data_IF_315097915899
#
_entry.id   IF_315097915899
#
_cell.length_a   1.000
_cell.length_b   1.000
_cell.length_c   1.000
_cell.angle_alpha   90.00
_cell.angle_beta   90.00
_cell.angle_gamma   90.00
#
_symmetry.space_group_name_H-M   'P 1'
#
loop_
_entity.id
_entity.type
_entity.pdbx_description
1 polymer ?
#
# COMPACT_ATOMS: atom_id res chain seq x y z
N UNK A 1 15.27 -20.63 -19.43
CA UNK A 1 15.09 -19.97 -17.85
C UNK A 1 16.66 -20.27 -17.94
N UNK A 2 17.56 -19.30 -17.26
CA UNK A 2 19.25 -19.45 -16.84
C UNK A 2 19.39 -20.81 -15.70
N UNK A 3 20.56 -21.51 -16.53
CA UNK A 3 21.27 -22.54 -15.69
C UNK A 3 21.48 -22.36 -14.13
N UNK A 4 21.86 -20.94 -14.39
CA UNK A 4 22.34 -19.77 -12.52
C UNK A 4 21.37 -19.65 -11.90
N UNK A 5 21.14 -19.81 -10.54
CA UNK A 5 20.64 -19.18 -9.88
C UNK A 5 20.43 -17.60 -10.36
N UNK A 6 20.01 -17.14 -8.59
CA UNK A 6 19.58 -15.60 -8.71
C UNK A 6 20.83 -15.06 -7.78
N UNK A 7 21.59 -15.71 -7.24
CA UNK A 7 22.85 -15.42 -6.69
C UNK A 7 23.68 -16.06 -7.75
N UNK A 8 23.91 -16.66 -7.84
CA UNK A 8 25.23 -16.59 -9.19
C UNK A 8 25.29 -15.72 -10.36
N UNK A 9 23.84 -15.55 -11.00
CA UNK A 9 24.07 -14.17 -11.96
C UNK A 9 25.01 -13.17 -11.67
N UNK A 10 24.83 -12.56 -9.94
CA UNK A 10 25.46 -11.25 -9.44
C UNK A 10 26.80 -11.73 -9.29
N UNK A 11 27.68 -12.47 -9.21
CA UNK A 11 29.33 -12.72 -9.09
C UNK A 11 29.56 -13.05 -10.58
N UNK A 12 28.65 -13.48 -11.76
CA UNK A 12 29.14 -13.22 -12.96
C UNK A 12 29.31 -11.92 -13.41
N UNK A 13 28.61 -10.81 -13.26
CA UNK A 13 28.65 -9.79 -13.32
C UNK A 13 27.37 -9.19 -14.27
N UNK A 14 26.58 -10.33 -14.69
CA UNK A 14 25.39 -10.31 -15.19
C UNK A 14 23.96 -9.19 -14.87
N UNK A 15 23.41 -8.30 -15.74
CA UNK A 15 22.19 -7.65 -15.21
C UNK A 15 21.30 -8.40 -15.39
N UNK A 16 20.70 -8.28 -13.73
CA UNK A 16 19.23 -8.84 -12.96
C UNK A 16 18.19 -8.21 -12.81
N UNK A 17 17.11 -8.69 -13.59
CA UNK A 17 15.95 -8.16 -13.45
C UNK A 17 14.81 -9.00 -12.93
N UNK A 18 14.27 -8.06 -12.00
CA UNK A 18 13.07 -8.95 -11.04
C UNK A 18 11.75 -8.72 -11.03
N UNK A 19 11.17 -9.43 -12.08
CA UNK A 19 9.70 -9.01 -12.36
C UNK A 19 8.96 -9.59 -11.14
N UNK A 20 8.12 -8.83 -10.24
CA UNK A 20 7.35 -8.62 -9.61
C UNK A 20 5.80 -8.24 -10.15
N UNK A 21 5.32 -9.64 -9.55
CA UNK A 21 3.63 -10.11 -10.37
C UNK A 21 2.90 -8.83 -8.95
N UNK A 22 2.66 -7.38 -8.66
CA UNK A 22 1.95 -6.95 -7.86
C UNK A 22 0.62 -6.47 -8.27
N UNK A 23 -0.46 -7.67 -7.89
CA UNK A 23 -1.64 -6.75 -7.84
C UNK A 23 -2.11 -5.78 -7.54
N UNK A 24 -1.85 -5.54 -6.53
CA UNK A 24 -2.31 -4.36 -6.41
C UNK A 24 -1.77 -3.08 -7.35
N UNK A 25 -0.87 -3.35 -8.06
CA UNK A 25 -1.24 -2.11 -9.23
C UNK A 25 -1.78 -2.19 -10.28
N UNK A 26 -2.61 -3.45 -10.42
CA UNK A 26 -3.43 -3.91 -11.16
C UNK A 26 -4.71 -3.14 -10.86
N UNK A 27 -5.12 -3.44 -9.15
CA UNK A 27 -6.18 -2.85 -8.85
C UNK A 27 -6.02 -0.81 -9.03
N UNK A 28 -5.27 -0.39 -8.68
CA UNK A 28 -4.74 1.00 -8.79
C UNK A 28 -5.09 1.18 -10.55
N UNK A 29 -4.35 0.93 -11.28
CA UNK A 29 -4.67 0.92 -12.64
C UNK A 29 -6.07 0.92 -13.14
N UNK A 30 -6.80 -0.19 -12.58
CA UNK A 30 -8.34 -0.53 -12.89
C UNK A 30 -8.95 0.48 -12.80
N UNK A 31 -8.74 0.93 -11.17
CA UNK A 31 -9.43 2.06 -10.99
C UNK A 31 -9.17 2.99 -11.71
N UNK A 32 -8.58 4.01 -12.00
CA UNK A 32 -8.17 4.95 -12.39
C UNK A 32 -8.83 5.19 -14.35
N UNK A 33 -8.77 3.61 -14.77
CA UNK A 33 -9.59 3.60 -15.89
C UNK A 33 -11.19 3.75 -15.50
N UNK A 34 -11.15 3.12 -14.74
CA UNK A 34 -13.28 3.35 -14.52
C UNK A 34 -13.13 4.60 -13.98
N UNK A 35 -12.57 5.32 -13.02
CA UNK A 35 -12.79 6.80 -12.68
C UNK A 35 -12.79 7.41 -14.20
N UNK A 36 -12.14 7.49 -15.12
CA UNK A 36 -11.90 8.00 -16.47
C UNK A 36 -13.07 7.96 -17.68
N UNK A 37 -13.93 6.64 -17.18
CA UNK A 37 -14.64 5.86 -18.48
C UNK A 37 -16.07 6.57 -17.61
N UNK A 38 -16.11 6.64 -16.32
CA UNK A 38 -17.53 6.94 -15.67
C UNK A 38 -17.21 8.49 -15.59
N UNK A 39 -16.60 9.78 -15.01
CA UNK A 39 -16.91 10.74 -15.11
C UNK A 39 -15.79 11.72 -16.07
N UNK A 40 -14.70 11.17 -16.55
CA UNK A 40 -14.32 11.81 -17.47
C UNK A 40 -14.19 12.94 -17.10
N UNK A 41 -14.42 14.32 -17.85
CA UNK A 41 -13.98 15.39 -17.57
C UNK A 41 -14.43 15.79 -15.88
N UNK A 42 -15.57 15.21 -15.45
CA UNK A 42 -15.99 15.27 -14.09
C UNK A 42 -15.32 14.98 -13.08
N UNK A 43 -13.89 14.02 -13.09
CA UNK A 43 -13.60 13.05 -12.55
C UNK A 43 -13.54 13.60 -10.87
N UNK A 44 -12.91 15.35 -10.85
CA UNK A 44 -12.36 16.29 -10.02
C UNK A 44 -13.42 16.81 -9.21
N UNK A 45 -15.02 16.86 -9.60
CA UNK A 45 -15.94 16.93 -9.00
C UNK A 45 -16.60 15.90 -8.07
N UNK A 46 -16.41 14.55 -8.84
CA UNK A 46 -17.16 13.39 -8.61
C UNK A 46 -16.02 12.51 -6.98
N UNK A 47 -15.03 13.08 -7.47
CA UNK A 47 -14.14 12.58 -6.34
C UNK A 47 -14.07 13.61 -4.88
N UNK A 48 -14.92 14.61 -5.03
CA UNK A 48 -14.86 16.19 -4.02
C UNK A 48 -13.55 16.44 -4.06
N UNK A 49 -12.76 16.75 -5.28
CA UNK A 49 -11.12 16.97 -5.22
C UNK A 49 -11.61 18.55 -5.77
N UNK A 50 -10.41 19.37 -5.32
CA UNK A 50 -10.32 20.73 -5.71
C UNK A 50 -10.28 20.48 -7.28
N UNK A 51 -11.34 21.42 -8.23
CA UNK A 51 -11.62 21.69 -9.90
C UNK A 51 -10.31 22.19 -10.12
N UNK A 52 -9.10 22.84 -9.50
CA UNK A 52 -8.14 23.29 -9.79
C UNK A 52 -7.06 22.37 -9.72
N UNK A 53 -6.98 21.36 -9.19
CA UNK A 53 -6.54 19.95 -8.91
C UNK A 53 -5.44 19.33 -10.25
N UNK A 54 -4.08 19.84 -10.25
CA UNK A 54 -3.23 20.15 -11.58
C UNK A 54 -2.78 18.41 -11.74
N UNK A 55 -3.16 17.51 -10.82
CA UNK A 55 -3.26 15.75 -10.63
C UNK A 55 -4.24 15.53 -11.71
N UNK A 56 -5.02 16.04 -11.41
CA UNK A 56 -6.36 15.43 -12.76
C UNK A 56 -6.80 16.37 -14.52
N UNK A 57 -6.33 15.74 -15.23
CA UNK A 57 -5.93 15.94 -16.39
C UNK A 57 -7.51 16.53 -17.09
N UNK A 58 -8.01 17.37 -18.02
CA UNK A 58 -9.23 17.81 -18.47
C UNK A 58 -9.98 16.95 -18.84
N UNK A 59 -9.20 15.39 -19.29
CA UNK A 59 -10.15 14.58 -19.93
C UNK A 59 -10.93 13.23 -18.55
N UNK A 60 -10.12 13.70 -17.26
CA UNK A 60 -10.37 12.82 -16.34
C UNK A 60 -9.23 11.76 -15.91
N UNK A 61 -8.01 12.09 -16.44
CA UNK A 61 -7.13 10.75 -16.02
C UNK A 61 -6.81 11.36 -14.68
N UNK A 62 -6.01 10.66 -13.92
CA UNK A 62 -5.61 10.76 -12.64
C UNK A 62 -3.93 10.35 -12.62
N UNK A 63 -3.46 11.52 -12.77
CA UNK A 63 -1.66 11.36 -12.04
C UNK A 63 -1.84 10.97 -10.76
N UNK A 64 -1.55 9.49 -10.45
CA UNK A 64 -1.51 9.23 -9.00
C UNK A 64 -0.13 9.38 -8.38
N UNK A 65 1.04 9.60 -9.16
CA UNK A 65 2.14 10.14 -8.48
C UNK A 65 2.28 11.66 -8.35
N UNK A 66 1.49 12.55 -8.65
CA UNK A 66 1.04 13.80 -8.42
C UNK A 66 0.21 14.09 -7.34
N UNK A 67 -0.36 13.30 -6.62
CA UNK A 67 -1.44 13.53 -5.66
C UNK A 67 -0.79 14.13 -4.45
N UNK A 68 -1.74 15.31 -3.68
CA UNK A 68 -0.72 15.16 -2.42
C UNK A 68 -0.59 14.66 -1.52
N UNK A 69 0.64 14.41 -0.87
CA UNK A 69 0.54 13.72 0.49
C UNK A 69 0.00 14.10 1.77
N UNK A 70 -0.85 15.05 1.74
CA UNK A 70 -1.35 15.77 2.84
C UNK A 70 -2.36 16.03 2.81
N UNK A 71 -3.51 15.21 2.28
CA UNK A 71 -5.06 14.75 2.06
C UNK A 71 -5.40 14.08 3.43
N UNK A 72 -5.82 15.68 4.13
CA UNK A 72 -6.56 15.10 5.76
C UNK A 72 -8.02 14.12 5.42
N UNK A 73 -8.92 14.17 4.06
CA UNK A 73 -9.72 12.97 3.78
C UNK A 73 -9.24 11.69 4.11
N UNK A 74 -8.35 11.27 3.16
CA UNK A 74 -7.42 10.12 3.28
C UNK A 74 -6.96 9.61 4.98
N UNK A 75 -6.33 10.52 5.69
CA UNK A 75 -5.93 10.15 6.78
C UNK A 75 -6.72 9.91 7.43
N UNK A 76 -7.91 10.92 7.72
CA UNK A 76 -9.11 10.64 8.33
C UNK A 76 -9.82 8.90 8.08
N UNK A 77 -9.57 8.60 6.51
CA UNK A 77 -9.80 7.01 6.17
C UNK A 77 -9.15 6.42 6.95
N UNK A 78 -7.82 6.26 6.97
CA UNK A 78 -6.84 5.45 7.23
C UNK A 78 -7.28 5.34 8.96
N UNK A 79 -7.27 6.27 10.29
CA UNK A 79 -6.96 6.51 11.26
C UNK A 79 -8.68 5.71 11.97
N UNK A 80 -9.52 5.21 11.11
CA UNK A 80 -10.71 4.40 11.27
C UNK A 80 -10.44 3.37 11.54
N UNK A 81 -9.25 2.85 10.65
CA UNK A 81 -8.96 1.47 10.76
C UNK A 81 -9.39 0.34 10.48
N UNK A 82 -10.52 1.39 9.13
CA UNK A 82 -11.25 0.27 8.39
C UNK A 82 -10.77 0.23 6.95
N UNK A 83 -9.75 -0.10 7.00
CA UNK A 83 -8.63 0.19 6.04
C UNK A 83 -8.15 -1.81 5.12
N UNK A 84 -9.67 -2.39 5.36
CA UNK A 84 -9.85 -3.49 3.82
C UNK A 84 -9.29 -2.92 2.44
N UNK A 85 -8.86 -3.96 1.70
CA UNK A 85 -8.37 -3.40 1.04
C UNK A 85 -7.20 -2.57 -0.04
N UNK A 86 -7.03 -1.51 1.55
CA UNK A 86 -5.73 -0.88 1.49
C UNK A 86 -4.19 -1.13 1.54
N UNK A 87 -3.52 -1.59 0.57
CA UNK A 87 -2.07 -1.80 0.66
C UNK A 87 -1.22 -1.76 1.95
N UNK A 88 -0.83 -2.74 2.41
CA UNK A 88 0.13 -2.94 3.39
C UNK A 88 -0.74 -2.41 5.31
N UNK A 89 -1.58 -2.36 4.78
CA UNK A 89 -2.62 -1.80 6.07
C UNK A 89 -3.73 -2.60 6.63
N UNK A 90 -4.02 -3.97 5.58
CA UNK A 90 -5.04 -4.09 5.93
C UNK A 90 -5.37 -5.49 6.66
N UNK A 91 -4.24 -5.89 7.56
CA UNK A 91 -4.09 -6.88 8.11
C UNK A 91 -4.47 -6.59 9.63
N UNK A 92 -4.79 -7.57 10.26
CA UNK A 92 -5.79 -7.54 11.61
C UNK A 92 -5.03 -6.68 12.34
N UNK A 93 -3.19 -6.81 12.37
CA UNK A 93 -2.18 -6.30 13.66
C UNK A 93 -2.22 -5.19 13.21
N UNK A 94 -1.73 -4.94 11.79
CA UNK A 94 -1.72 -3.32 11.10
C UNK A 94 -3.16 -2.72 11.58
N UNK A 95 -3.70 -2.78 11.30
CA UNK A 95 -5.07 -2.33 11.67
C UNK A 95 -5.42 -1.78 13.61
N UNK A 96 -4.57 -3.17 14.04
CA UNK A 96 -4.28 -2.16 15.54
C UNK A 96 -3.37 -1.30 15.61
N UNK A 97 -2.26 -1.64 14.58
CA UNK A 97 -1.21 -0.19 14.95
C UNK A 97 -1.76 0.98 14.27
N UNK A 98 -1.95 0.69 13.32
CA UNK A 98 -2.95 2.14 12.54
C UNK A 98 -3.80 2.77 13.30
N UNK A 99 -4.95 1.79 14.25
CA UNK A 99 -5.90 2.50 15.58
C UNK A 99 -5.68 3.09 16.86
N UNK A 100 -3.94 2.77 16.79
CA UNK A 100 -3.07 3.08 17.91
C UNK A 100 -2.05 4.40 17.68
N UNK A 101 -1.98 4.56 16.36
CA UNK A 101 -0.78 5.06 15.95
C UNK A 101 -1.24 6.57 15.47
N UNK A 102 -3.06 6.33 14.62
CA UNK A 102 -3.48 7.82 14.61
C UNK A 102 -2.13 8.35 13.33
N UNK A 103 -2.18 7.94 12.45
CA UNK A 103 -1.58 8.51 11.42
C UNK A 103 -1.94 9.82 10.78
N UNK A 104 -1.10 10.84 10.84
CA UNK A 104 -1.90 12.56 10.79
C UNK A 104 -0.99 12.94 9.69
N UNK A 105 0.15 12.44 9.16
CA UNK A 105 1.77 12.51 8.35
C UNK A 105 1.83 11.61 7.52
N UNK A 106 2.42 11.69 6.36
CA UNK A 106 2.80 11.18 5.31
C UNK A 106 3.99 9.91 5.70
N UNK A 107 5.02 10.53 6.72
CA UNK A 107 5.80 9.57 7.67
C UNK A 107 5.56 8.64 8.30
N UNK A 108 4.32 8.83 9.05
CA UNK A 108 4.18 7.88 9.32
C UNK A 108 3.16 7.02 9.11
N UNK A 109 3.08 6.85 7.87
CA UNK A 109 3.06 5.59 6.83
C UNK A 109 3.77 5.04 6.76
N UNK A 110 4.95 5.55 6.16
CA UNK A 110 6.40 5.14 6.59
C UNK A 110 7.00 4.59 7.75
N UNK A 111 6.78 5.17 8.95
CA UNK A 111 6.91 4.52 9.75
C UNK A 111 6.29 2.95 10.44
N UNK A 112 4.91 3.08 10.17
CA UNK A 112 4.03 2.55 10.17
C UNK A 112 4.64 0.94 9.87
N UNK A 113 4.56 0.85 8.26
CA UNK A 113 5.15 0.31 7.87
C UNK A 113 6.34 -0.54 8.28
N UNK A 114 7.42 0.31 8.44
CA UNK A 114 8.70 -0.52 9.03
C UNK A 114 8.54 -1.03 10.55
N UNK A 115 7.63 -0.26 11.65
CA UNK A 115 7.10 -0.54 12.81
C UNK A 115 6.94 -1.63 13.23
N UNK A 116 5.78 -2.67 11.90
CA UNK A 116 4.96 -3.62 12.14
C UNK A 116 5.38 -4.44 11.47
N UNK A 117 6.65 -5.28 11.91
CA UNK A 117 8.00 -6.53 11.78
C UNK A 117 8.14 -7.27 13.21
N UNK A 118 8.55 -8.75 12.80
CA UNK A 118 8.45 -9.05 14.10
C UNK A 118 9.71 -8.70 15.02
N UNK A 119 10.80 -8.17 14.47
CA UNK A 119 11.81 -7.62 15.05
C UNK A 119 12.01 -6.26 15.73
N UNK A 120 11.24 -4.87 15.48
CA UNK A 120 10.60 -3.75 16.11
C UNK A 120 9.56 -3.82 17.15
N UNK A 121 9.17 -4.72 17.09
CA UNK A 121 8.27 -5.40 17.57
C UNK A 121 8.68 -6.14 18.92
N UNK A 122 9.28 -6.97 18.81
CA UNK A 122 9.87 -7.77 19.86
C UNK A 122 11.42 -6.55 20.58
N UNK A 123 11.26 -5.98 20.32
CA UNK A 123 12.20 -4.61 20.43
C UNK A 123 12.16 -3.66 21.34
N UNK A 124 10.66 -3.58 21.44
CA UNK A 124 9.81 -2.66 21.99
C UNK A 124 9.63 -0.80 21.30
N UNK A 125 10.10 -1.01 20.28
CA UNK A 125 10.04 0.01 19.03
C UNK A 125 8.75 0.79 19.06
N UNK A 126 7.48 -0.06 19.25
CA UNK A 126 6.66 0.71 18.53
C UNK A 126 5.68 1.45 20.05
N UNK A 127 5.95 1.26 21.42
CA UNK A 127 5.54 1.94 21.95
C UNK A 127 6.18 3.45 22.73
N UNK A 128 7.49 3.53 22.67
CA UNK A 128 8.40 4.70 22.81
C UNK A 128 8.09 5.83 21.31
N UNK A 129 7.64 4.60 19.84
CA UNK A 129 7.22 6.20 19.25
C UNK A 129 5.96 6.85 19.33
N UNK A 130 4.79 5.28 19.86
CA UNK A 130 3.32 6.00 20.00
C UNK A 130 3.28 6.90 21.29
N UNK A 131 4.13 6.34 22.28
CA UNK A 131 4.25 7.65 23.25
C UNK A 131 4.71 8.87 23.30
N UNK A 132 5.48 9.35 22.70
CA UNK A 132 6.48 10.35 22.16
C UNK A 132 5.20 11.01 21.11
N UNK A 133 4.87 10.32 20.05
CA UNK A 133 4.05 10.78 18.85
C UNK A 133 2.84 11.67 19.53
N UNK A 134 1.83 10.59 20.64
CA UNK A 134 0.48 11.43 21.56
C UNK A 134 1.23 12.36 22.50
N UNK A 135 2.64 12.87 22.71
CA UNK A 135 3.06 13.36 23.87
C UNK A 135 2.72 13.11 25.43
N UNK A 136 2.23 11.54 25.33
CA UNK A 136 2.45 10.96 26.41
C UNK A 136 4.10 11.36 27.34
N UNK A 137 4.87 11.33 26.26
CA UNK A 137 6.50 11.40 26.37
C UNK A 137 6.96 12.04 26.00
N UNK A 138 8.25 13.12 26.38
CA UNK A 138 9.24 13.75 25.30
C UNK A 138 9.81 13.08 24.54
N UNK A 139 10.35 13.30 23.17
CA UNK A 139 11.03 12.44 22.53
C UNK A 139 12.36 12.31 23.05
N UNK A 140 13.19 11.11 23.38
CA UNK A 140 13.97 11.08 23.80
C UNK A 140 14.89 10.85 22.94
N UNK A 141 16.07 11.54 22.49
CA UNK A 141 16.96 11.83 21.59
C UNK A 141 18.59 11.16 22.06
N UNK A 142 19.04 10.54 21.54
CA UNK A 142 19.95 9.61 22.24
C UNK A 142 21.04 10.73 22.24
N UNK A 143 21.19 11.79 21.47
CA UNK A 143 22.06 12.85 21.89
C UNK A 143 21.64 14.12 21.20
N UNK A 144 21.58 15.56 21.70
CA UNK A 144 21.28 16.05 20.64
C UNK A 144 21.46 16.12 19.76
N UNK A 145 22.50 16.25 19.04
CA UNK A 145 22.69 16.50 17.40
C UNK A 145 21.95 15.59 16.90
N UNK A 146 21.38 14.39 17.46
CA UNK A 146 20.80 13.23 16.66
C UNK A 146 19.17 14.25 15.97
N UNK A 147 18.60 15.28 16.40
CA UNK A 147 17.68 15.80 16.65
C UNK A 147 17.04 15.81 15.04
N UNK A 148 17.92 16.73 14.09
CA UNK A 148 17.90 16.72 12.85
C UNK A 148 17.10 15.83 11.73
N UNK A 149 17.87 14.38 12.52
CA UNK A 149 17.21 13.17 11.82
C UNK A 149 17.02 12.35 12.34
N UNK A 150 16.37 12.46 13.44
CA UNK A 150 15.64 11.18 14.46
C UNK A 150 13.77 11.77 14.53
N UNK A 151 13.71 13.43 13.97
CA UNK A 151 12.86 13.98 15.00
C UNK A 151 11.51 13.51 13.80
N UNK A 152 11.85 13.04 12.84
CA UNK A 152 10.46 12.09 11.99
C UNK A 152 10.07 11.22 12.82
N UNK A 153 10.94 10.28 13.53
CA UNK A 153 10.78 9.47 14.23
C UNK A 153 10.73 9.40 15.69
N UNK A 154 10.76 10.54 16.33
CA UNK A 154 10.29 11.10 17.81
C UNK A 154 11.91 10.38 18.62
N UNK A 155 12.63 10.65 17.75
CA UNK A 155 13.55 9.93 18.54
C UNK A 155 14.18 8.32 18.76
N UNK A 156 13.22 7.69 17.82
CA UNK A 156 13.34 6.46 17.82
C UNK A 156 13.93 6.05 16.65
N UNK A 157 15.08 4.83 16.70
CA UNK A 157 15.99 4.64 15.65
C UNK A 157 15.64 3.28 15.18
N UNK A 158 14.60 4.23 14.29
CA UNK A 158 14.18 2.64 13.15
C UNK A 158 14.58 2.07 11.63
N UNK A 159 15.37 3.56 11.17
CA UNK A 159 16.21 3.20 9.58
C UNK A 159 17.38 3.05 9.73
N UNK A 160 17.77 1.89 8.71
CA UNK A 160 19.13 2.46 8.28
C UNK A 160 19.69 3.44 8.35
N UNK A 161 19.07 4.12 7.63
CA UNK A 161 19.64 5.53 7.28
C UNK A 161 20.22 6.43 8.35
N UNK A 162 19.30 6.35 9.72
CA UNK A 162 19.53 6.74 10.76
C UNK A 162 20.78 6.36 11.62
N UNK A 163 21.12 4.79 11.46
CA UNK A 163 21.90 4.37 11.81
C UNK A 163 23.28 4.68 11.16
N UNK A 164 23.39 4.91 9.61
CA UNK A 164 24.18 5.70 8.91
C UNK A 164 24.56 6.86 9.74
N UNK A 165 23.72 7.82 9.89
CA UNK A 165 24.00 9.16 10.52
C UNK A 165 24.05 8.99 11.62
N UNK A 166 24.29 8.06 12.46
CA UNK A 166 24.68 8.06 14.04
C UNK A 166 26.10 7.80 14.10
N UNK A 167 26.51 7.15 13.01
CA UNK A 167 27.83 6.37 12.60
C UNK A 167 28.78 7.85 12.30
N UNK A 168 27.93 8.42 11.19
CA UNK A 168 28.89 9.43 10.74
C UNK A 168 29.21 10.32 11.86
N UNK A 169 28.04 10.65 12.44
CA UNK A 169 28.42 11.92 13.63
C UNK A 169 29.35 11.64 14.77
N UNK A 170 29.07 10.09 15.36
CA UNK A 170 29.82 9.67 16.04
C UNK A 170 31.35 9.56 15.86
N UNK A 171 31.30 8.86 14.83
CA UNK A 171 32.77 8.35 14.03
C UNK A 171 34.03 9.15 13.59
N UNK A 172 32.54 10.19 13.19
CA UNK A 172 33.86 11.27 11.84
C UNK A 172 33.87 9.96 10.52
N UNK A 173 32.96 9.71 10.35
CA UNK A 173 33.33 8.49 9.04
C UNK A 173 32.13 9.00 8.49
N UNK A 174 32.57 8.33 6.70
CA UNK A 174 31.79 9.00 5.60
C UNK A 174 30.32 8.46 5.38
N UNK A 175 29.80 8.78 5.08
CA UNK A 175 28.19 8.14 4.78
C UNK A 175 28.37 6.42 4.24
N UNK A 176 29.38 6.66 3.11
CA UNK A 176 29.77 5.46 2.33
C UNK A 176 30.66 3.70 3.44
N UNK A 177 31.62 4.46 4.46
CA UNK A 177 32.55 3.75 5.56
C UNK A 177 30.70 3.65 6.41
N UNK A 178 30.18 4.13 6.71
CA UNK A 178 28.74 3.78 7.88
C UNK A 178 28.26 2.75 6.82
N UNK A 179 27.59 2.82 6.05
CA UNK A 179 26.89 1.88 5.54
C UNK A 179 27.87 0.02 5.59
N UNK A 180 29.35 0.16 5.17
CA UNK A 180 29.61 -0.38 5.25
C UNK A 180 30.28 -1.35 6.65
N UNK A 181 30.33 -0.56 7.25
CA UNK A 181 30.06 -0.62 8.99
C UNK A 181 28.53 -1.43 9.41
N UNK A 182 27.67 -0.91 8.86
CA UNK A 182 26.00 -1.47 9.31
C UNK A 182 26.33 -2.46 8.61
N UNK A 183 26.39 -3.08 7.07
CA UNK A 183 26.73 -4.20 6.49
C UNK A 183 27.26 -5.39 7.35
N UNK A 184 28.24 -4.97 8.09
CA UNK A 184 29.18 -6.06 8.79
C UNK A 184 28.80 -6.60 10.62
N UNK A 185 28.10 -5.29 10.58
CA UNK A 185 27.85 -5.21 11.92
C UNK A 185 27.01 -6.57 12.87
N UNK A 186 26.36 -7.28 12.31
CA UNK A 186 25.83 -8.81 12.34
C UNK A 186 26.93 -9.49 12.52
N UNK A 187 28.29 -9.43 11.88
CA UNK A 187 29.09 -10.45 11.68
C UNK A 187 30.25 -10.67 12.56
N UNK A 188 30.48 -8.62 13.11
CA UNK A 188 31.89 -8.02 13.07
C UNK A 188 31.70 -7.09 14.20
N UNK A 189 30.51 -7.22 14.85
CA UNK A 189 29.72 -6.50 16.19
C UNK A 189 31.03 -6.38 17.03
N UNK A 190 31.95 -7.36 17.47
CA UNK A 190 32.70 -6.66 18.45
C UNK A 190 34.32 -5.64 18.47
N UNK A 191 34.47 -6.17 17.26
CA UNK A 191 35.71 -5.17 16.15
C UNK A 191 34.71 -4.06 16.19
N UNK A 192 33.26 -3.87 15.44
CA UNK A 192 33.07 -2.58 15.23
C UNK A 192 33.25 -2.08 16.06
N UNK A 193 32.66 -2.25 17.54
CA UNK A 193 31.90 -1.76 19.09
C UNK A 193 33.25 -0.88 19.24
N UNK A 194 34.89 -1.73 19.39
CA UNK A 194 36.18 -1.22 20.07
C UNK A 194 36.67 -0.36 18.90
N UNK A 195 36.05 0.06 17.80
CA UNK A 195 36.70 1.10 16.67
C UNK A 195 35.38 2.04 16.95
N UNK A 196 33.80 1.80 17.30
CA UNK A 196 32.84 2.72 17.63
C UNK A 196 33.54 4.04 18.57
N UNK A 197 33.90 3.42 19.76
CA UNK A 197 33.79 3.57 21.16
C UNK A 197 35.65 4.58 20.67
N UNK A 198 36.62 4.09 20.34
CA UNK A 198 37.86 4.78 20.31
C UNK A 198 37.52 6.15 18.92
N UNK A 199 37.20 5.78 18.03
CA UNK A 199 36.52 7.37 16.97
C UNK A 199 35.77 8.12 17.74
N UNK A 200 34.76 7.52 18.21
CA UNK A 200 33.69 8.41 19.01
C UNK A 200 34.54 9.14 20.43
N UNK A 201 35.35 8.76 21.58
CA UNK A 201 36.10 9.30 22.32
C UNK A 201 37.35 10.72 21.57
N UNK A 202 37.47 10.10 20.78
CA UNK A 202 38.23 10.87 20.02
C UNK A 202 37.67 12.11 19.15
N UNK A 203 36.09 11.97 18.97
CA UNK A 203 35.74 12.99 17.78
C UNK A 203 35.90 14.13 19.17
N UNK A 204 36.52 15.56 18.72
CA UNK A 204 36.29 16.81 19.15
C UNK A 204 35.10 17.91 18.57
N UNK A 205 34.69 18.45 19.14
CA UNK A 205 34.11 19.70 18.26
C UNK A 205 34.70 20.64 18.12
N UNK A 206 34.92 20.99 16.57
CA UNK A 206 36.07 22.02 16.66
C UNK A 206 35.80 23.85 17.13
N UNK A 207 34.32 23.65 17.41
CA UNK A 207 34.28 24.80 18.38
C UNK A 207 34.70 25.03 19.50
N UNK A 208 34.39 24.25 20.67
CA UNK A 208 34.35 24.06 21.96
C UNK A 208 36.03 23.76 22.72
N UNK A 209 36.50 22.60 21.25
CA UNK A 209 37.70 21.80 21.53
C UNK A 209 37.44 21.28 22.39
N UNK A 210 36.50 20.76 22.66
CA UNK A 210 35.83 19.69 23.78
C UNK A 210 35.65 17.99 23.48
N UNK A 211 35.31 17.13 23.99
CA UNK A 211 34.84 15.77 23.32
C UNK A 211 33.26 16.01 23.08
N UNK A 212 32.75 15.92 21.69
CA UNK A 212 31.62 15.88 21.48
C UNK A 212 30.88 14.84 22.08
N UNK A 213 30.88 13.98 22.66
CA UNK A 213 30.47 12.37 23.20
C UNK A 213 30.56 12.59 24.63
N UNK A 214 30.31 12.16 25.78
CA UNK A 214 30.41 11.77 27.04
C UNK A 214 30.44 10.28 26.80
N UNK A 215 31.35 9.27 27.83
CA UNK A 215 31.51 8.19 27.91
C UNK A 215 30.02 7.45 28.03
N UNK A 216 29.34 8.24 28.82
CA UNK A 216 27.28 7.71 29.21
C UNK A 216 27.06 7.48 27.53
N UNK A 217 27.11 8.39 26.73
CA UNK A 217 26.45 8.68 25.70
C UNK A 217 27.18 7.52 24.62
N UNK A 218 28.10 7.24 24.14
CA UNK A 218 28.65 6.59 23.76
C UNK A 218 28.59 5.28 24.67
N UNK A 219 28.24 4.73 25.67
CA UNK A 219 27.75 3.32 26.04
C UNK A 219 25.90 3.44 25.34
N UNK A 220 25.40 4.37 25.82
CA UNK A 220 23.98 4.60 25.55
C UNK A 220 23.51 4.33 23.82
N UNK A 221 24.63 5.06 23.27
CA UNK A 221 24.50 5.12 21.76
C UNK A 221 24.93 3.72 21.12
N UNK A 222 25.98 3.01 21.60
CA UNK A 222 26.17 1.72 20.92
C UNK A 222 25.43 0.17 21.51
N UNK A 223 24.43 0.46 22.92
CA UNK A 223 23.64 -0.53 22.69
C UNK A 223 22.39 -0.10 22.33
N UNK A 224 22.17 1.01 21.34
CA UNK A 224 20.94 0.83 20.61
C UNK A 224 21.63 0.28 18.88
N UNK A 225 22.60 0.88 18.56
CA UNK A 225 23.48 0.41 17.75
C UNK A 225 23.37 -1.14 17.56
N UNK A 226 24.03 -1.96 18.63
CA UNK A 226 24.10 -3.25 18.39
C UNK A 226 22.87 -3.52 18.43
N UNK A 227 21.74 -3.30 19.28
CA UNK A 227 20.39 -4.29 19.16
C UNK A 227 19.89 -4.37 17.57
N UNK A 228 20.07 -2.51 17.25
CA UNK A 228 19.90 -2.86 15.70
C UNK A 228 20.14 -3.57 14.39
N UNK A 229 20.89 -4.32 14.72
CA UNK A 229 21.92 -5.59 13.69
C UNK A 229 20.82 -6.34 13.07
N UNK A 230 19.54 -6.99 14.43
CA UNK A 230 18.97 -7.66 13.80
C UNK A 230 17.59 -6.93 13.30
N UNK A 231 17.07 -5.97 13.19
CA UNK A 231 16.16 -5.55 13.26
C UNK A 231 15.26 -4.13 12.04
N UNK A 232 16.68 -3.68 11.54
CA UNK A 232 16.71 -2.14 11.32
C UNK A 232 15.63 -2.18 9.61
N UNK A 233 15.34 -1.00 9.32
CA UNK A 233 14.98 -1.14 7.89
C UNK A 233 15.29 -0.19 7.17
N UNK A 234 15.61 -0.48 5.88
CA UNK A 234 15.83 0.31 4.53
C UNK A 234 14.03 1.45 4.59
N UNK A 235 14.82 2.71 5.16
CA UNK A 235 13.48 4.03 4.97
C UNK A 235 13.33 3.85 3.41
N UNK A 236 13.91 3.63 2.56
CA UNK A 236 13.98 4.07 0.95
C UNK A 236 12.96 2.97 0.42
N UNK A 237 12.79 1.28 1.22
CA UNK A 237 12.24 0.53 0.56
C UNK A 237 10.73 0.86 1.52
N UNK A 238 10.61 1.26 2.70
CA UNK A 238 9.24 1.79 3.77
C UNK A 238 9.13 3.11 2.64
N UNK A 239 9.50 4.23 2.29
CA UNK A 239 8.88 5.34 1.74
C UNK A 239 8.11 4.46 0.22
N UNK A 240 8.76 3.54 -0.50
CA UNK A 240 8.25 3.01 -1.99
C UNK A 240 7.21 2.04 -1.53
N UNK A 241 7.25 1.63 -0.26
CA UNK A 241 5.79 1.28 0.11
C UNK A 241 4.92 1.96 0.67
N UNK A 242 4.85 2.95 1.03
CA UNK A 242 4.28 3.91 1.39
C UNK A 242 3.23 4.24 0.70
N UNK A 243 4.45 4.72 -0.59
CA UNK A 243 3.21 5.36 -1.90
C UNK A 243 2.08 4.51 -2.13
N UNK A 244 1.87 3.25 -2.73
CA UNK A 244 0.84 2.73 -3.00
C UNK A 244 -0.09 2.39 -1.91
N UNK A 245 0.44 2.29 -0.51
CA UNK A 245 -0.42 2.39 0.55
C UNK A 245 -1.33 3.74 0.84
N UNK A 246 -0.66 4.85 0.52
CA UNK A 246 -1.40 6.58 0.50
C UNK A 246 -2.36 6.34 -0.92
N UNK A 247 -1.50 6.04 -1.74
CA UNK A 247 -2.28 5.97 -3.51
C UNK A 247 -3.69 4.96 -2.98
N UNK A 248 -4.00 3.97 -2.48
CA UNK A 248 -5.20 2.76 -2.27
C UNK A 248 -5.66 3.44 -1.29
N UNK A 249 -5.35 4.18 -0.08
CA UNK A 249 -6.05 4.96 0.94
C UNK A 249 -7.19 5.99 0.39
N UNK A 250 -6.62 6.92 -0.82
CA UNK A 250 -6.71 7.90 -1.09
C UNK A 250 -7.90 7.48 -2.46
N UNK A 251 -7.79 6.29 -3.32
CA UNK A 251 -8.41 6.12 -4.01
C UNK A 251 -9.93 5.54 -3.61
N UNK A 252 -9.91 4.28 -2.52
CA UNK A 252 -10.82 4.05 -1.34
C UNK A 252 -11.38 5.29 -0.70
N UNK A 253 -11.50 6.47 -0.73
CA UNK A 253 -11.66 7.58 -0.12
C UNK A 253 -12.22 8.48 -0.94
N UNK A 254 -12.09 8.47 -2.17
CA UNK A 254 -12.33 9.66 -3.09
C UNK A 254 -13.39 8.86 -4.33
N UNK A 255 -13.04 8.01 -4.19
CA UNK A 255 -13.35 6.97 -5.27
C UNK A 255 -14.05 5.32 -4.85
N UNK A 256 -14.94 5.44 -4.03
CA UNK A 256 -14.91 4.21 -3.68
C UNK A 256 -15.45 2.55 -4.54
N UNK A 257 -16.47 3.27 -4.90
CA UNK A 257 -17.02 2.55 -6.09
C UNK A 257 -16.30 1.77 -6.97
N UNK A 258 -15.51 3.00 -7.42
CA UNK A 258 -14.47 2.33 -8.63
C UNK A 258 -13.06 1.46 -8.08
N UNK A 259 -12.63 1.94 -7.09
CA UNK A 259 -11.83 1.00 -6.43
C UNK A 259 -12.19 -0.51 -5.85
N UNK A 260 -13.37 -0.60 -5.24
CA UNK A 260 -13.99 -1.54 -4.59
C UNK A 260 -14.19 -2.61 -5.93
N UNK A 261 -14.41 -2.01 -7.32
CA UNK A 261 -14.17 -2.63 -8.80
C UNK A 261 -13.18 -3.23 -9.13
N UNK A 262 -12.05 -2.72 -8.80
CA UNK A 262 -10.74 -2.93 -8.90
C UNK A 262 -10.30 -4.27 -7.84
N UNK A 263 -10.55 -3.72 -6.82
CA UNK A 263 -10.04 -4.71 -5.56
C UNK A 263 -11.11 -6.80 -5.84
N UNK A 264 -12.29 -6.45 -6.33
CA UNK A 264 -12.66 -7.73 -6.76
C UNK A 264 -12.24 -8.29 -7.97
N UNK A 265 -11.84 -7.36 -8.95
CA UNK A 265 -11.18 -7.68 -10.38
C UNK A 265 -9.78 -8.32 -9.92
N UNK A 266 -8.69 -8.06 -9.41
CA UNK A 266 -7.43 -8.36 -9.32
C UNK A 266 -7.49 -8.89 -7.89
N UNK A 267 -8.44 -8.67 -6.58
CA UNK A 267 -8.12 -9.66 -5.59
C UNK A 267 -6.72 -9.41 -4.86
N UNK A 268 -6.27 -7.97 -4.64
CA UNK A 268 -4.54 -8.14 -4.57
C UNK A 268 -4.33 -8.28 -2.78
N UNK A 269 -5.31 -8.72 -2.27
CA UNK A 269 -5.03 -8.09 -0.64
C UNK A 269 -5.97 -9.81 -0.12
N UNK A 270 -5.49 -9.95 1.26
CA UNK A 270 -5.57 -11.06 2.04
C UNK A 270 -6.58 -11.44 2.56
N UNK A 271 -7.98 -10.97 2.27
CA UNK A 271 -9.29 -11.10 2.69
C UNK A 271 -9.98 -11.71 1.55
N UNK A 272 -10.73 -12.99 1.51
CA UNK A 272 -11.47 -13.62 0.31
C UNK A 272 -13.07 -12.12 0.08
N UNK A 273 -13.38 -12.62 -1.29
CA UNK A 273 -14.30 -11.22 -1.65
C UNK A 273 -15.63 -11.03 -0.76
N UNK A 274 -16.24 -12.28 -0.14
CA UNK A 274 -16.68 -11.76 0.77
C UNK A 274 -16.66 -10.63 1.70
N UNK A 275 -15.37 -10.39 2.37
CA UNK A 275 -15.01 -9.31 2.66
C UNK A 275 -15.38 -7.63 2.90
N UNK A 276 -15.07 -7.87 1.22
CA UNK A 276 -15.12 -6.95 0.19
C UNK A 276 -16.27 -6.35 -0.12
N UNK A 277 -17.09 -7.93 -0.38
CA UNK A 277 -18.29 -7.05 -0.54
C UNK A 277 -19.19 -6.66 0.66
N UNK A 278 -19.22 -6.76 2.09
CA UNK A 278 -19.55 -6.20 3.65
C UNK A 278 -18.71 -4.59 3.50
N UNK A 279 -17.48 -4.61 2.70
CA UNK A 279 -16.86 -3.54 2.78
C UNK A 279 -17.74 -2.16 1.86
N UNK A 280 -17.92 -2.83 0.74
CA UNK A 280 -19.08 -1.82 -0.56
C UNK A 280 -19.96 -1.79 0.35
N UNK A 281 -20.91 -2.59 0.81
CA UNK A 281 -22.29 -2.09 1.85
C UNK A 281 -21.69 -1.29 3.01
N UNK A 282 -20.48 -1.39 3.79
CA UNK A 282 -20.22 -0.32 4.61
C UNK A 282 -19.96 1.32 3.72
N UNK A 283 -19.62 1.31 2.84
CA UNK A 283 -19.02 2.15 1.83
C UNK A 283 -20.39 2.89 1.37
N UNK A 284 -21.54 2.29 1.50
CA UNK A 284 -22.59 3.01 0.90
C UNK A 284 -22.84 2.34 -0.84
N UNK A 285 -21.66 1.76 -1.74
CA UNK A 285 -21.46 0.77 -2.58
C UNK A 285 -22.63 0.16 -2.79
N UNK A 286 -23.84 0.12 -3.72
CA UNK A 286 -24.48 -1.35 -4.48
C UNK A 286 -23.38 -1.86 -4.80
N UNK A 287 -23.92 -3.37 -4.75
CA UNK A 287 -23.61 -4.87 -5.60
C UNK A 287 -24.55 -5.02 -6.39
N UNK A 288 -24.42 -4.71 -7.77
CA UNK A 288 -25.58 -5.11 -8.59
C UNK A 288 -25.32 -6.59 -9.19
N UNK A 289 -26.48 -7.30 -9.40
CA UNK A 289 -26.52 -8.54 -9.97
C UNK A 289 -25.77 -9.06 -11.03
N UNK A 290 -25.41 -10.19 -11.25
CA UNK A 290 -25.54 -10.52 -12.93
C UNK A 290 -26.13 -9.70 -13.99
N UNK A 291 -25.89 -9.70 -14.87
CA UNK A 291 -26.91 -9.39 -16.12
C UNK A 291 -26.35 -9.62 -17.43
N UNK A 292 -27.02 -10.59 -18.09
CA UNK A 292 -25.93 -11.31 -19.76
C UNK A 292 -26.27 -9.85 -20.67
N UNK A 293 -26.44 -8.58 -20.24
CA UNK A 293 -26.43 -7.68 -21.34
C UNK A 293 -25.38 -6.42 -20.37
N UNK A 294 -25.79 -6.24 -19.33
CA UNK A 294 -24.88 -5.38 -18.74
C UNK A 294 -23.74 -5.68 -17.66
N UNK A 295 -23.27 -6.92 -17.69
CA UNK A 295 -22.33 -7.65 -17.03
C UNK A 295 -20.85 -7.79 -18.31
N UNK A 296 -19.84 -7.59 -17.68
CA UNK A 296 -18.86 -7.97 -18.98
C UNK A 296 -17.92 -8.96 -17.98
N UNK A 297 -16.80 -9.15 -18.70
CA UNK A 297 -15.64 -10.30 -17.68
C UNK A 297 -15.28 -9.02 -16.46
N UNK A 298 -15.23 -8.10 -16.17
CA UNK A 298 -14.79 -7.69 -14.99
C UNK A 298 -15.60 -6.97 -14.18
N UNK A 299 -15.60 -6.86 -13.34
CA UNK A 299 -16.39 -6.12 -12.31
C UNK A 299 -16.44 -4.81 -12.57
N UNK A 300 -17.57 -4.05 -12.75
CA UNK A 300 -17.72 -2.62 -13.82
C UNK A 300 -18.89 -1.65 -12.98
N UNK A 301 -17.98 -0.27 -12.72
CA UNK A 301 -19.15 0.35 -12.06
C UNK A 301 -19.56 1.10 -13.17
N UNK A 302 -20.92 1.46 -12.74
CA UNK A 302 -22.73 1.44 -13.55
C UNK A 302 -23.07 3.07 -12.43
N UNK A 303 -23.99 3.94 -13.40
CA UNK A 303 -24.55 5.30 -13.00
C UNK A 303 -25.68 4.44 -13.22
N UNK A 304 -26.22 4.29 -11.49
CA UNK A 304 -28.18 4.08 -11.18
C UNK A 304 -28.43 5.48 -11.17
N UNK A 305 -29.98 5.36 -11.49
CA UNK A 305 -31.09 6.15 -11.60
C UNK A 305 -30.85 7.23 -10.15
N UNK A 306 -30.96 8.31 -9.79
CA UNK A 306 -30.68 9.67 -9.10
C UNK A 306 -28.85 9.25 -8.83
N UNK A 307 -27.88 8.93 -9.75
CA UNK A 307 -26.59 9.29 -9.87
C UNK A 307 -25.50 8.54 -8.99
N UNK A 308 -26.17 7.40 -7.91
CA UNK A 308 -25.65 6.63 -7.16
C UNK A 308 -24.54 5.54 -7.88
N UNK A 309 -23.40 5.61 -7.60
CA UNK A 309 -22.74 4.22 -8.52
C UNK A 309 -22.86 2.90 -7.71
N UNK A 310 -22.63 1.79 -8.89
CA UNK A 310 -22.55 0.95 -8.19
C UNK A 310 -21.93 -0.04 -8.83
N UNK A 311 -21.42 -1.36 -8.27
CA UNK A 311 -20.72 -2.06 -8.51
C UNK A 311 -21.40 -3.33 -9.80
N UNK A 312 -21.35 -3.63 -10.66
CA UNK A 312 -21.47 -4.71 -11.15
C UNK A 312 -20.92 -6.32 -11.47
N UNK A 313 -21.15 -7.21 -11.22
CA UNK A 313 -20.57 -8.25 -10.96
C UNK A 313 -20.13 -8.68 -12.28
N UNK A 314 -19.05 -9.56 -12.67
CA UNK A 314 -18.29 -9.70 -13.34
C UNK A 314 -18.93 -11.69 -14.16
N UNK A 315 -19.13 -11.46 -14.83
CA UNK A 315 -19.61 -12.56 -15.58
C UNK A 315 -18.59 -13.90 -15.21
N UNK A 316 -17.22 -13.89 -14.90
CA UNK A 316 -16.39 -14.40 -14.76
C UNK A 316 -17.00 -15.46 -13.49
N UNK A 317 -17.28 -14.76 -12.51
CA UNK A 317 -18.05 -15.30 -10.81
C UNK A 317 -19.40 -16.37 -11.27
N UNK A 318 -19.39 -16.37 -12.37
CA UNK A 318 -20.82 -17.40 -12.72
C UNK A 318 -19.89 -18.93 -12.84
N UNK A 319 -20.19 -19.60 -11.89
CA UNK A 319 -19.37 -21.41 -11.32
C UNK A 319 -19.18 -21.67 -12.72
N UNK A 320 -17.89 -21.74 -13.11
CA UNK A 320 -17.75 -23.29 -13.94
C UNK A 320 -18.02 -22.99 -15.69
N UNK A 321 -18.10 -21.23 -15.56
CA UNK A 321 -17.82 -20.23 -17.09
C UNK A 321 -16.55 -20.81 -17.68
N UNK A 322 -16.42 -20.75 -19.22
CA UNK A 322 -15.50 -21.22 -19.77
C UNK A 322 -14.97 -19.51 -20.52
N UNK A 323 -13.64 -19.39 -20.45
CA UNK A 323 -13.27 -18.13 -21.41
C UNK A 323 -13.91 -18.06 -22.87
N UNK A 324 -14.02 -19.16 -23.79
CA UNK A 324 -14.82 -19.07 -24.87
C UNK A 324 -16.18 -18.89 -24.95
N UNK A 325 -16.99 -18.93 -23.53
CA UNK A 325 -18.23 -18.71 -23.41
C UNK A 325 -18.21 -17.22 -23.11
N UNK A 326 -17.15 -16.77 -22.30
CA UNK A 326 -16.98 -15.29 -21.93
C UNK A 326 -17.08 -14.28 -23.16
N UNK A 327 -16.31 -14.64 -23.86
CA UNK A 327 -15.54 -13.94 -25.32
C UNK A 327 -17.35 -14.00 -26.29
N UNK A 328 -18.28 -15.33 -26.02
CA UNK A 328 -19.22 -15.03 -27.56
C UNK A 328 -20.58 -14.56 -26.63
N UNK A 329 -20.41 -14.43 -24.73
CA UNK A 329 -21.50 -14.30 -24.38
C UNK A 329 -20.94 -12.28 -24.41
N UNK A 330 -19.83 -11.81 -24.56
CA UNK A 330 -19.41 -10.29 -24.85
C UNK A 330 -20.10 -10.27 -26.30
N UNK A 331 -19.41 -10.75 -27.36
CA UNK A 331 -19.45 -10.65 -27.98
C UNK A 331 -21.26 -10.69 -29.08
N UNK A 332 -21.93 -11.25 -28.61
CA UNK A 332 -23.01 -11.45 -28.50
C UNK A 332 -24.56 -10.23 -28.08
N UNK A 333 -23.55 -9.60 -26.51
CA UNK A 333 -24.57 -8.18 -26.33
C UNK A 333 -24.79 -7.12 -27.19
N UNK A 334 -26.22 -6.29 -27.51
CA UNK A 334 -27.17 -7.01 -26.39
C UNK A 334 -27.84 -8.12 -26.97
N UNK A 335 -28.41 -9.06 -25.81
CA UNK A 335 -29.92 -9.98 -26.25
C UNK A 335 -30.94 -9.82 -26.08
N UNK A 336 -32.22 -9.93 -26.76
CA UNK A 336 -33.37 -9.55 -27.34
C UNK A 336 -33.92 -10.71 -26.15
N UNK A 337 -33.22 -11.66 -25.70
CA UNK A 337 -34.26 -12.72 -24.96
C UNK A 337 -33.45 -14.23 -24.66
N UNK A 338 -33.83 -14.54 -23.93
CA UNK A 338 -33.28 -15.93 -23.40
C UNK A 338 -32.99 -16.82 -24.69
N UNK A 339 -33.66 -16.87 -26.08
CA UNK A 339 -33.64 -17.83 -27.19
C UNK A 339 -32.42 -16.98 -27.94
N UNK A 340 -31.87 -15.71 -28.00
CA UNK A 340 -31.46 -15.35 -28.38
C UNK A 340 -29.62 -15.19 -28.22
N UNK A 341 -29.69 -15.42 -26.48
CA UNK A 341 -28.28 -15.47 -26.19
C UNK A 341 -28.00 -17.53 -26.11
N UNK A 342 -29.39 -18.10 -26.11
CA UNK A 342 -28.91 -19.67 -27.09
C UNK A 342 -28.34 -19.47 -28.08
N UNK A 343 -28.91 -18.71 -29.20
CA UNK A 343 -28.57 -19.13 -30.37
C UNK A 343 -26.86 -18.32 -30.81
N UNK A 344 -27.17 -17.15 -30.25
CA UNK A 344 -25.80 -16.03 -30.58
C UNK A 344 -24.30 -16.83 -30.18
N UNK A 345 -24.71 -16.52 -28.30
CA UNK A 345 -23.50 -16.98 -27.58
C UNK A 345 -23.30 -18.70 -27.87
N UNK A 346 -24.07 -19.62 -27.88
CA UNK A 346 -24.00 -20.86 -27.85
C UNK A 346 -23.62 -21.56 -26.45
N UNK A 347 -24.03 -20.76 -25.11
CA UNK A 347 -23.35 -21.40 -23.98
C UNK A 347 -23.85 -22.85 -23.92
N UNK A 348 -23.21 -23.81 -22.68
CA UNK A 348 -22.88 -24.90 -22.53
C UNK A 348 -24.65 -25.23 -21.50
N UNK A 349 -25.27 -25.77 -21.35
CA UNK A 349 -26.58 -26.26 -21.16
C UNK A 349 -26.09 -26.12 -19.12
N UNK A 350 -25.15 -26.13 -18.91
CA UNK A 350 -24.94 -25.86 -17.85
C UNK A 350 -24.66 -24.22 -16.87
N UNK A 351 -23.94 -24.10 -18.20
CA UNK A 351 -23.98 -22.71 -17.74
C UNK A 351 -24.90 -21.80 -18.28
N UNK A 352 -26.29 -22.13 -19.00
CA UNK A 352 -27.65 -21.65 -19.04
C UNK A 352 -28.12 -21.88 -17.92
N UNK A 353 -28.11 -22.69 -17.35
CA UNK A 353 -29.15 -23.32 -16.40
C UNK A 353 -28.11 -22.05 -14.56
N UNK A 354 -26.86 -21.95 -14.91
CA UNK A 354 -26.61 -21.01 -13.54
C UNK A 354 -26.53 -19.73 -13.99
N UNK A 355 -26.69 -19.13 -15.08
CA UNK A 355 -27.30 -17.75 -15.78
C UNK A 355 -28.34 -17.68 -15.37
N UNK A 356 -28.68 -18.64 -15.64
CA UNK A 356 -30.92 -18.57 -15.14
C UNK A 356 -30.45 -18.63 -13.34
N UNK A 357 -29.97 -19.43 -12.73
CA UNK A 357 -30.35 -19.51 -11.12
C UNK A 357 -29.47 -18.34 -10.19
N UNK A 358 -28.78 -17.58 -10.81
CA UNK A 358 -28.14 -16.37 -10.70
C UNK A 358 -28.91 -15.30 -11.07
N UNK A 359 -30.01 -15.06 -11.58
CA UNK A 359 -30.59 -14.25 -12.20
C UNK A 359 -30.22 -13.10 -12.98
N UNK A 360 -29.09 -13.89 -13.84
CA UNK A 360 -28.17 -13.32 -14.88
C UNK A 360 -29.34 -12.64 -16.32
N UNK A 361 -30.53 -13.48 -16.36
CA UNK A 361 -30.89 -13.15 -17.10
C UNK A 361 -32.53 -13.02 -17.12
N UNK A 362 -32.88 -12.08 -15.84
CA UNK A 362 -33.62 -11.65 -15.24
C UNK A 362 -34.50 -10.44 -15.88
N UNK A 363 -33.72 -9.63 -16.79
CA UNK A 363 -33.69 -8.92 -17.70
C UNK A 363 -34.42 -8.98 -18.85
N UNK A 364 -34.38 -10.20 -19.54
CA UNK A 364 -34.93 -10.80 -20.50
C UNK A 364 -35.87 -11.73 -20.33
N UNK A 365 -36.80 -11.74 -19.28
CA UNK A 365 -37.83 -12.19 -18.68
C UNK A 365 -39.22 -11.22 -18.64
N UNK A 366 -38.93 -10.06 -18.81
CA UNK A 366 -39.69 -9.31 -18.93
C UNK A 366 -41.15 -8.77 -19.87
N UNK A 367 -40.66 -9.82 -20.60
CA UNK A 367 -41.42 -9.83 -22.39
C UNK A 367 -42.13 -10.83 -22.10
N UNK A 368 -43.20 -11.21 -20.85
CA UNK A 368 -44.07 -12.42 -21.06
C UNK A 368 -45.43 -11.99 -20.56
N UNK A 369 -45.99 -10.61 -20.38
CA UNK A 369 -47.76 -10.70 -20.23
C UNK A 369 -48.18 -10.38 -21.63
#
# INVERSE_FOLDING_TARGET
>A
MSQFDKDDIDDMGLLKLDVLGVRMQSTLAYTLREIKRIHGPRAASAGNLPLDATYVKPDGTIELDAIPHDDEPTFVAIRTAHTLGMFQIESPGQRELIGKMQPDEYNDLIADISLFRPGPMKGNMVAPFLDAKHGFTQPDYLHPSFRYFLQDSYGVVIYHEHILRILHETMGVTLAEADELRRSMEKATSSIEAAFRARTKANIDPTTGARKFTDRDIDRIWEVLKGFGSFGFCKAHGAAFALPTYQSAWLKTHYPAEFIAGLLTHDPGMYPRRLLLSEARRLGVPILPLDVNASVDEYRVERLPGGTLGVRLSLRDVHGISEPEIVRLLAGQPYSGITDVYIRARPSKALMQRLALVGALDSLSADTE
#
